data_IF_846331409796
#
_entry.id   IF_846331409796
#
_cell.length_a   1.000
_cell.length_b   1.000
_cell.length_c   1.000
_cell.angle_alpha   90.00
_cell.angle_beta   90.00
_cell.angle_gamma   90.00
#
_symmetry.space_group_name_H-M   'P 1'
#
loop_
_entity.id
_entity.type
_entity.pdbx_description
1 polymer ?
#
# COMPACT_ATOMS: atom_id res chain seq x y z
N UNK A 1 -5.11 14.11 18.77
CA UNK A 1 -5.56 12.87 19.20
C UNK A 1 -5.81 12.26 17.84
N UNK A 2 -6.19 10.99 17.81
CA UNK A 2 -5.78 10.05 16.70
C UNK A 2 -6.78 10.33 15.49
N UNK A 3 -7.62 11.29 15.21
CA UNK A 3 -8.03 11.92 14.37
C UNK A 3 -7.00 13.31 13.60
N UNK A 4 -6.17 13.54 14.14
CA UNK A 4 -4.85 14.58 13.94
C UNK A 4 -4.28 13.59 12.80
N UNK A 5 -4.04 12.70 13.53
CA UNK A 5 -2.83 11.78 12.72
C UNK A 5 -3.27 11.26 11.26
N UNK A 6 -4.76 11.23 10.88
CA UNK A 6 -5.39 10.12 10.31
C UNK A 6 -5.83 11.46 9.01
N UNK A 7 -6.03 12.65 9.90
CA UNK A 7 -5.68 14.33 8.63
C UNK A 7 -4.77 14.22 7.66
N UNK A 8 -3.52 14.41 8.86
CA UNK A 8 -2.46 14.22 8.22
C UNK A 8 -1.80 13.38 7.34
N UNK A 9 -1.97 12.18 7.60
CA UNK A 9 -1.70 10.88 6.68
C UNK A 9 -2.66 11.17 5.38
N UNK A 10 -3.72 11.27 5.37
CA UNK A 10 -4.60 11.69 4.41
C UNK A 10 -3.97 13.00 3.47
N UNK A 11 -3.56 14.03 4.37
CA UNK A 11 -2.75 15.09 3.28
C UNK A 11 -1.34 14.61 2.82
N UNK A 12 -0.50 13.78 3.45
CA UNK A 12 0.35 12.74 2.53
C UNK A 12 0.25 11.94 1.65
N UNK A 13 -1.22 11.66 1.56
CA UNK A 13 -1.37 10.71 0.24
C UNK A 13 -2.05 11.20 -0.31
N UNK A 14 -2.26 12.49 -0.54
CA UNK A 14 -2.94 13.60 -1.60
C UNK A 14 -1.89 14.40 -1.88
N UNK A 15 -0.91 14.53 -1.42
CA UNK A 15 0.37 15.26 -2.00
C UNK A 15 1.28 14.11 -2.73
N UNK A 16 1.73 12.95 -2.40
CA UNK A 16 1.56 12.24 -2.87
C UNK A 16 1.01 11.35 -4.59
N UNK A 17 -0.24 11.64 -4.11
CA UNK A 17 -0.87 11.16 -5.91
C UNK A 17 -0.77 12.82 -6.26
N UNK A 18 -0.56 14.02 -6.12
CA UNK A 18 0.22 15.25 -6.79
C UNK A 18 1.13 15.30 -7.82
N UNK A 19 2.18 14.88 -6.43
CA UNK A 19 3.38 14.29 -7.34
C UNK A 19 3.74 13.49 -8.62
N UNK A 20 3.09 12.37 -8.72
CA UNK A 20 3.48 11.23 -9.50
C UNK A 20 1.58 11.07 -10.25
N UNK A 21 1.73 11.80 -11.58
CA UNK A 21 0.45 11.82 -12.46
C UNK A 21 -0.11 10.09 -12.99
N UNK A 22 0.76 9.39 -13.09
CA UNK A 22 0.97 8.49 -13.21
C UNK A 22 0.21 7.25 -12.17
N UNK A 23 0.36 7.49 -11.05
CA UNK A 23 -0.24 6.87 -9.46
C UNK A 23 -1.51 7.32 -9.68
N UNK A 24 -2.68 6.28 -10.16
CA UNK A 24 -4.07 6.58 -9.93
C UNK A 24 -4.87 6.18 -8.63
N UNK A 25 -4.37 5.61 -7.98
CA UNK A 25 -4.83 5.42 -6.47
C UNK A 25 -3.28 5.27 -5.37
N UNK A 26 -3.32 5.29 -3.95
CA UNK A 26 -2.37 4.74 -2.96
C UNK A 26 -3.26 3.98 -2.04
N UNK A 27 -2.81 3.12 -1.74
CA UNK A 27 -3.63 2.46 -0.07
C UNK A 27 -2.35 2.28 0.91
N UNK A 28 -2.87 2.84 1.95
CA UNK A 28 -2.44 2.46 2.89
C UNK A 28 -2.62 1.46 4.14
N UNK A 29 -2.52 0.20 4.00
CA UNK A 29 -2.53 -0.81 4.93
C UNK A 29 -2.06 -1.50 6.00
N UNK A 30 -1.97 -1.91 6.79
CA UNK A 30 -1.73 -2.83 7.76
C UNK A 30 -0.74 -4.05 7.23
N UNK A 31 0.03 -4.93 7.81
CA UNK A 31 0.74 -6.02 6.89
C UNK A 31 -0.42 -7.33 6.83
N UNK A 32 -1.08 -6.55 7.64
CA UNK A 32 -1.99 -8.08 7.24
C UNK A 32 -3.40 -7.34 6.34
N UNK A 33 -3.19 -6.64 5.67
CA UNK A 33 -3.88 -6.08 4.33
C UNK A 33 -4.92 -5.04 4.62
N UNK A 34 -5.16 -4.83 6.09
CA UNK A 34 -5.59 -4.08 6.55
C UNK A 34 -6.13 -2.48 6.25
N UNK A 35 -7.24 -1.97 5.35
CA UNK A 35 -6.97 -0.56 5.06
C UNK A 35 -7.39 0.29 6.07
N UNK A 36 -5.83 1.45 6.16
CA UNK A 36 -6.30 2.49 7.10
C UNK A 36 -6.41 3.72 6.28
N UNK A 37 -5.67 3.72 5.03
CA UNK A 37 -6.38 5.06 4.25
C UNK A 37 -6.17 4.47 2.85
N UNK A 38 -7.20 5.09 2.32
CA UNK A 38 -7.15 4.85 0.63
C UNK A 38 -7.42 6.65 -0.27
N UNK A 39 -6.69 6.74 -1.12
CA UNK A 39 -6.74 7.58 -1.93
C UNK A 39 -6.90 7.67 -3.45
N UNK A 40 -7.84 8.05 -4.35
CA UNK A 40 -7.76 7.66 -5.81
C UNK A 40 -8.25 8.82 -6.53
N UNK A 41 -7.56 9.05 -7.87
CA UNK A 41 -7.54 9.96 -8.45
C UNK A 41 -8.99 9.85 -9.97
N UNK A 42 -9.64 8.58 -10.08
CA UNK A 42 -10.12 8.29 -10.45
C UNK A 42 -10.17 6.71 -11.07
N UNK A 43 -11.45 5.93 -10.85
CA UNK A 43 -11.19 4.96 -11.01
C UNK A 43 -11.54 3.67 -10.12
N UNK A 44 -12.26 2.48 -10.08
CA UNK A 44 -12.73 1.67 -9.51
C UNK A 44 -11.77 0.57 -8.82
N UNK A 45 -10.87 0.81 -8.15
CA UNK A 45 -9.77 -0.04 -7.98
C UNK A 45 -10.49 -0.30 -6.71
N UNK A 46 -11.31 -1.48 -6.05
CA UNK A 46 -11.65 -1.50 -4.69
C UNK A 46 -10.02 -1.70 -3.78
N UNK A 47 -10.11 -1.01 -3.21
CA UNK A 47 -8.92 -0.44 -2.08
C UNK A 47 -8.84 -1.88 -1.36
N UNK A 48 -9.57 -2.50 -0.58
CA UNK A 48 -9.32 -4.02 0.27
C UNK A 48 -8.65 -4.77 -0.67
N UNK A 49 -9.11 -5.21 -2.16
CA UNK A 49 -8.50 -6.30 -2.85
C UNK A 49 -7.02 -5.84 -3.21
N UNK A 50 -6.70 -4.36 -3.25
CA UNK A 50 -5.65 -4.39 -3.48
C UNK A 50 -4.58 -4.53 -2.28
N UNK A 51 -5.08 -4.11 -1.04
CA UNK A 51 -4.32 -4.21 0.21
C UNK A 51 -4.41 -5.78 0.34
N UNK A 52 -5.07 -6.43 0.50
CA UNK A 52 -5.09 -8.10 0.70
C UNK A 52 -4.26 -8.76 0.23
N UNK A 53 -4.20 -8.34 -1.89
CA UNK A 53 -3.37 -9.13 -2.81
C UNK A 53 -2.24 -8.32 -2.20
N UNK A 54 -2.07 -7.31 -2.24
CA UNK A 54 -0.15 -6.75 -1.73
C UNK A 54 0.25 -7.48 -0.48
N UNK A 55 -0.96 -7.30 0.40
CA UNK A 55 0.19 -8.37 1.81
C UNK A 55 0.42 -9.48 1.39
N UNK A 56 -0.72 -10.47 0.52
CA UNK A 56 -0.50 -11.94 0.70
C UNK A 56 1.09 -12.15 -0.12
N UNK A 57 1.46 -11.27 -1.37
CA UNK A 57 2.13 -11.18 -2.32
C UNK A 57 3.30 -10.66 -1.49
N UNK A 58 3.56 -9.78 -0.23
CA UNK A 58 4.63 -9.57 0.57
C UNK A 58 4.94 -10.35 1.19
N UNK A 59 4.06 -11.39 2.18
CA UNK A 59 4.05 -12.12 2.55
C UNK A 59 4.83 -13.37 2.19
N UNK A 60 3.87 -13.41 1.24
CA UNK A 60 4.49 -15.35 0.38
C UNK A 60 5.97 -15.13 -0.05
N UNK A 61 6.16 -13.46 -0.34
CA UNK A 61 7.62 -13.18 -0.95
C UNK A 61 8.47 -13.47 0.13
N UNK A 62 8.50 -12.44 1.53
CA UNK A 62 8.87 -12.95 2.56
C UNK A 62 9.36 -14.29 2.78
N UNK A 63 8.49 -15.06 2.76
CA UNK A 63 8.56 -16.22 3.64
C UNK A 63 9.52 -16.99 2.65
N UNK A 64 9.27 -16.88 1.15
CA UNK A 64 10.22 -17.46 0.50
C UNK A 64 11.85 -17.19 0.38
N UNK A 65 12.11 -15.38 0.52
CA UNK A 65 13.64 -15.15 0.94
C UNK A 65 14.14 -15.52 1.65
N UNK A 66 12.97 -16.05 3.14
CA UNK A 66 13.72 -16.76 3.81
C UNK A 66 14.70 -17.73 4.02
N UNK A 67 13.53 -18.53 3.15
CA UNK A 67 14.37 -19.63 2.77
C UNK A 67 15.25 -19.83 1.80
N UNK A 68 15.96 -18.32 1.16
CA UNK A 68 16.81 -18.23 0.64
C UNK A 68 17.84 -17.49 1.57
N UNK A 69 17.87 -17.56 2.76
CA UNK A 69 18.75 -16.69 3.49
C UNK A 69 18.53 -15.14 3.13
N UNK A 70 17.68 -14.82 2.18
CA UNK A 70 17.97 -13.78 1.93
C UNK A 70 16.92 -12.36 2.83
N UNK A 71 16.94 -11.04 2.35
CA UNK A 71 16.32 -10.22 3.34
C UNK A 71 14.99 -9.90 2.98
N UNK A 72 13.98 -9.74 3.11
CA UNK A 72 12.33 -9.61 2.81
C UNK A 72 12.49 -8.29 1.41
N UNK A 73 11.64 -8.38 0.73
CA UNK A 73 11.14 -8.05 -0.46
C UNK A 73 10.61 -6.30 0.25
N UNK A 74 11.25 -5.44 -0.32
CA UNK A 74 11.26 -3.81 -0.32
C UNK A 74 10.25 -3.50 -0.42
N UNK A 75 10.10 -3.99 -2.43
CA UNK A 75 9.28 -3.66 -3.67
C UNK A 75 8.30 -4.06 -4.59
N UNK A 76 7.57 -4.45 -4.33
CA UNK A 76 6.13 -5.31 -5.09
C UNK A 76 6.62 -4.49 -7.12
N UNK A 77 7.31 -5.27 -7.54
CA UNK A 77 6.97 -4.72 -8.98
C UNK A 77 6.76 -5.37 -9.66
N UNK A 78 5.56 -4.42 -10.93
CA UNK A 78 4.65 -5.39 -12.12
C UNK A 78 5.35 -4.53 -13.02
N UNK A 79 5.78 -5.39 -13.69
CA UNK A 79 6.45 -4.54 -15.23
C UNK A 79 5.42 -4.37 -16.52
#
# INVERSE_FOLDING_TARGET
>A
MAGDTLGEVASLLEEALKVHRSVKQIVLCTKEGVVVAALSREGDGNPRVLATVSAALVWGGSATLSHLKHSQPTHLIHT
#
